data_IF_089710978773
#
_entry.id   IF_089710978773
#
_cell.length_a   1.000
_cell.length_b   1.000
_cell.length_c   1.000
_cell.angle_alpha   90.00
_cell.angle_beta   90.00
_cell.angle_gamma   90.00
#
_symmetry.space_group_name_H-M   'P 1'
#
loop_
_entity.id
_entity.type
_entity.pdbx_description
1 polymer ?
#
# COMPACT_ATOMS: atom_id res chain seq x y z
N UNK A 1 18.35 6.90 -46.83
CA UNK A 1 17.14 6.44 -45.45
C UNK A 1 17.66 7.03 -44.38
N UNK A 2 17.85 8.35 -43.82
CA UNK A 2 18.34 9.03 -42.78
C UNK A 2 18.23 8.56 -41.13
N UNK A 3 19.12 7.91 -40.34
CA UNK A 3 18.16 6.80 -38.97
C UNK A 3 18.11 8.70 -38.16
N UNK A 4 17.24 7.89 -37.86
CA UNK A 4 16.69 9.46 -36.64
C UNK A 4 16.95 8.71 -35.26
N UNK A 5 18.26 9.03 -34.53
CA UNK A 5 18.49 8.78 -33.37
C UNK A 5 17.61 9.33 -32.39
N UNK A 6 16.97 9.02 -31.64
CA UNK A 6 16.47 9.78 -30.40
C UNK A 6 17.37 10.20 -29.42
N UNK A 7 17.29 11.04 -29.13
CA UNK A 7 18.15 12.15 -28.26
C UNK A 7 17.16 11.59 -26.28
N UNK A 8 18.66 11.80 -26.22
CA UNK A 8 18.14 11.45 -24.57
C UNK A 8 17.17 12.33 -24.07
N UNK A 9 16.56 11.63 -22.82
CA UNK A 9 15.37 12.53 -22.23
C UNK A 9 15.81 12.55 -20.94
N UNK A 10 15.64 13.97 -20.41
CA UNK A 10 16.45 13.98 -19.13
C UNK A 10 15.20 13.33 -18.34
N UNK A 11 15.91 12.74 -17.10
CA UNK A 11 15.53 11.40 -16.46
C UNK A 11 14.93 12.06 -15.11
N UNK A 12 13.34 11.97 -15.55
CA UNK A 12 12.48 12.83 -14.05
C UNK A 12 12.14 11.74 -13.60
N UNK A 13 12.54 10.66 -13.13
CA UNK A 13 12.21 9.44 -12.08
C UNK A 13 12.92 9.49 -10.80
N UNK A 14 13.78 10.55 -10.65
CA UNK A 14 14.08 10.29 -8.63
C UNK A 14 12.76 10.86 -8.15
N UNK A 15 11.97 10.30 -8.38
CA UNK A 15 10.33 10.60 -7.30
C UNK A 15 10.97 10.13 -5.81
N UNK A 16 11.24 10.70 -4.72
CA UNK A 16 11.20 9.80 -3.63
C UNK A 16 10.08 10.36 -3.32
N UNK A 17 9.27 9.26 -3.58
CA UNK A 17 8.38 8.83 -2.96
C UNK A 17 8.06 9.49 -1.23
N UNK A 18 6.62 10.06 -1.22
CA UNK A 18 6.40 10.55 0.52
C UNK A 18 5.93 8.92 0.76
N UNK A 19 6.51 8.69 2.20
CA UNK A 19 6.25 7.39 2.70
C UNK A 19 5.86 7.47 3.94
N UNK A 20 4.60 7.89 4.74
CA UNK A 20 4.18 8.32 5.96
C UNK A 20 4.83 7.47 6.81
N UNK A 21 5.35 8.13 7.84
CA UNK A 21 6.18 7.67 8.86
C UNK A 21 5.70 6.31 9.65
N UNK A 22 4.98 6.78 9.99
CA UNK A 22 3.58 5.75 10.77
C UNK A 22 3.56 4.45 9.54
N UNK A 23 3.92 4.16 8.72
CA UNK A 23 4.12 2.78 7.76
C UNK A 23 5.25 2.11 7.80
N UNK A 24 6.16 2.74 8.37
CA UNK A 24 7.37 1.59 8.71
C UNK A 24 7.36 1.43 10.14
N UNK A 25 6.56 1.62 10.92
CA UNK A 25 6.44 1.29 12.32
C UNK A 25 5.34 0.39 12.56
N UNK A 26 4.32 0.46 11.92
CA UNK A 26 3.08 -0.12 12.24
C UNK A 26 2.84 -1.69 12.68
N UNK A 27 2.32 -2.54 13.19
CA UNK A 27 2.25 -3.85 13.19
C UNK A 27 1.02 -4.47 12.14
N UNK A 28 -0.11 -3.64 11.98
CA UNK A 28 -0.93 -4.14 11.01
C UNK A 28 -1.25 -3.07 10.21
N UNK A 29 -1.95 -3.33 8.71
CA UNK A 29 -2.45 -2.58 7.62
C UNK A 29 -3.57 -3.00 7.34
N UNK A 30 -4.76 -1.50 6.70
CA UNK A 30 -5.86 -1.90 6.06
C UNK A 30 -5.74 -2.03 4.72
N UNK A 31 -5.82 -3.08 3.75
CA UNK A 31 -5.50 -3.06 2.53
C UNK A 31 -7.09 -2.59 1.70
N UNK A 32 -6.51 -1.50 0.80
CA UNK A 32 -7.45 -1.40 0.03
C UNK A 32 -8.29 -2.50 -1.16
N UNK A 33 -9.41 -2.70 -1.07
CA UNK A 33 -10.33 -3.07 -2.33
C UNK A 33 -10.22 -2.64 -3.63
N UNK A 34 -9.78 -2.82 -4.74
CA UNK A 34 -9.77 -2.42 -6.00
C UNK A 34 -10.86 -2.19 -6.81
N UNK A 35 -11.72 -3.70 -6.31
CA UNK A 35 -12.91 -3.86 -6.80
C UNK A 35 -14.19 -2.85 -7.04
N UNK A 36 -14.91 -2.91 -7.83
CA UNK A 36 -16.49 -2.10 -7.85
C UNK A 36 -16.53 -2.91 -6.64
N UNK A 37 -17.66 -2.21 -5.86
CA UNK A 37 -17.93 -2.33 -4.40
C UNK A 37 -19.20 -2.00 -4.71
N UNK A 38 -20.76 -2.29 -3.68
CA UNK A 38 -21.60 -2.10 -3.52
C UNK A 38 -21.82 -0.73 -2.90
N UNK A 39 -23.00 0.16 -3.10
CA UNK A 39 -22.62 1.34 -2.22
C UNK A 39 -22.87 0.90 -0.83
N UNK A 40 -22.40 2.31 0.18
CA UNK A 40 -21.97 1.37 1.37
C UNK A 40 -21.20 0.71 1.85
N UNK A 41 -20.43 -0.13 1.25
CA UNK A 41 -19.26 -1.02 1.37
C UNK A 41 -18.11 -0.77 1.60
N UNK A 42 -17.37 -1.18 3.05
CA UNK A 42 -16.22 -0.74 3.24
C UNK A 42 -14.99 -1.14 2.09
N UNK A 43 -14.09 0.13 1.94
CA UNK A 43 -13.11 0.25 0.11
C UNK A 43 -11.97 -0.94 1.34
N UNK A 44 -11.65 -0.79 2.37
CA UNK A 44 -9.99 -1.18 2.69
C UNK A 44 -10.68 -3.08 4.05
N UNK A 45 -10.07 -3.85 3.74
CA UNK A 45 -10.13 -4.59 4.51
C UNK A 45 -9.29 -5.10 5.51
N UNK A 46 -9.03 -5.74 6.86
CA UNK A 46 -8.35 -5.76 7.87
C UNK A 46 -8.65 -4.95 8.49
N UNK A 47 -7.69 -5.05 9.94
CA UNK A 47 -6.27 -5.15 10.18
C UNK A 47 -5.99 -6.56 9.40
N UNK A 48 -4.71 -6.39 8.52
CA UNK A 48 -3.78 -7.35 8.56
C UNK A 48 -2.81 -7.45 9.17
N UNK A 49 -1.59 -8.46 9.47
CA UNK A 49 -0.51 -8.10 9.99
C UNK A 49 0.31 -8.24 9.25
N UNK A 50 1.48 -7.22 9.55
CA UNK A 50 2.70 -7.26 8.87
C UNK A 50 3.70 -8.08 8.85
N UNK A 51 4.18 -8.82 7.89
CA UNK A 51 4.95 -10.10 7.99
C UNK A 51 6.64 -9.56 7.05
N UNK A 52 6.07 -8.58 6.39
CA UNK A 52 7.49 -8.09 5.75
C UNK A 52 7.30 -6.40 5.41
N UNK A 53 8.15 -5.99 5.20
CA UNK A 53 8.45 -4.52 4.51
C UNK A 53 9.81 -4.35 3.85
N UNK A 54 9.32 -3.60 2.78
CA UNK A 54 10.06 -2.92 2.01
C UNK A 54 9.82 -1.66 1.24
N UNK A 55 10.78 -0.57 0.80
CA UNK A 55 10.37 0.66 0.08
C UNK A 55 9.01 0.93 -0.72
N UNK A 56 8.75 -0.29 -1.75
CA UNK A 56 7.58 -0.17 -2.54
C UNK A 56 6.50 -1.29 -1.93
N UNK A 57 6.77 -2.45 -0.99
CA UNK A 57 5.83 -3.30 -0.77
C UNK A 57 5.65 -3.74 0.83
N UNK A 58 4.20 -4.18 0.64
CA UNK A 58 4.16 -5.02 2.06
C UNK A 58 4.02 -6.53 2.04
N UNK A 59 4.25 -7.45 2.77
CA UNK A 59 3.93 -9.07 2.73
C UNK A 59 3.19 -8.78 3.62
N UNK A 60 1.84 -9.44 3.70
CA UNK A 60 0.52 -9.41 4.81
C UNK A 60 0.41 -10.42 5.02
N UNK A 61 -0.29 -10.92 6.18
CA UNK A 61 -1.31 -12.07 6.55
C UNK A 61 -2.54 -12.04 5.95
N UNK A 62 -3.17 -12.55 5.00
CA UNK A 62 -4.27 -12.59 5.04
C UNK A 62 -5.23 -14.25 4.79
N UNK A 63 -6.10 -14.40 5.70
CA UNK A 63 -6.29 -15.63 5.52
C UNK A 63 -5.51 -16.55 6.19
N UNK A 64 -4.67 -16.40 6.87
CA UNK A 64 -3.06 -17.84 6.66
C UNK A 64 -2.60 -17.48 5.23
N UNK A 65 -2.54 -16.77 4.85
CA UNK A 65 -1.51 -16.56 3.66
C UNK A 65 -1.14 -15.39 3.53
N UNK A 66 0.23 -15.56 2.68
CA UNK A 66 0.81 -14.26 2.60
C UNK A 66 0.58 -14.18 1.38
N UNK A 67 0.44 -12.51 1.05
CA UNK A 67 0.01 -11.58 0.50
C UNK A 67 0.76 -10.23 -0.05
N UNK A 68 1.75 -10.26 -1.10
CA UNK A 68 2.71 -8.88 -1.33
C UNK A 68 1.41 -7.74 -2.07
N UNK A 69 1.68 -6.74 -1.70
CA UNK A 69 0.54 -5.45 -1.74
C UNK A 69 1.95 -4.61 -2.00
N UNK A 70 1.45 -3.61 -2.86
CA UNK A 70 2.34 -2.28 -3.22
C UNK A 70 1.97 -1.62 -2.21
N UNK A 71 2.85 -0.82 -1.61
CA UNK A 71 2.65 0.77 -0.09
C UNK A 71 1.72 1.49 -1.17
N UNK A 72 0.50 1.95 -1.33
CA UNK A 72 0.24 2.58 -2.26
C UNK A 72 -1.28 2.06 -1.89
N UNK A 73 -1.64 1.03 -1.57
CA UNK A 73 -2.71 0.45 -1.06
C UNK A 73 -3.07 0.11 0.13
N UNK A 74 -1.73 0.67 0.71
CA UNK A 74 -2.07 0.11 2.50
C UNK A 74 -2.19 1.36 3.19
N UNK A 75 -3.13 1.10 4.25
CA UNK A 75 -3.13 2.58 5.25
C UNK A 75 -2.99 1.71 6.80
N UNK A 76 -1.75 2.37 7.43
CA UNK A 76 -1.53 1.90 8.81
C UNK A 76 -3.17 1.78 9.81
N UNK A 77 -2.85 0.90 10.24
CA UNK A 77 -4.04 0.09 11.26
C UNK A 77 -3.54 0.58 12.46
N UNK A 78 -4.29 1.47 13.03
CA UNK A 78 -3.76 2.07 14.95
C UNK A 78 -5.12 1.23 15.64
N UNK A 79 -4.17 0.22 16.36
CA UNK A 79 -4.94 -0.46 17.67
C UNK A 79 -4.63 -0.18 18.50
N UNK A 80 -5.36 1.30 19.16
CA UNK A 80 -5.21 1.64 20.22
C UNK A 80 -5.96 0.58 21.39
N UNK A 81 -5.85 0.36 22.55
CA UNK A 81 -6.09 -0.59 23.46
C UNK A 81 -7.88 -0.32 23.45
N UNK A 82 -8.29 -1.55 22.91
CA UNK A 82 -9.73 -1.32 23.02
C UNK A 82 -10.94 -0.78 22.15
N UNK A 83 -10.70 -0.31 20.83
CA UNK A 83 -11.71 0.32 20.24
C UNK A 83 -11.13 0.17 18.64
N UNK A 84 -11.53 -0.95 17.72
CA UNK A 84 -11.37 -0.44 16.32
C UNK A 84 -12.07 0.39 15.54
N UNK A 85 -11.39 1.26 15.49
CA UNK A 85 -12.01 2.42 15.03
C UNK A 85 -11.86 2.83 13.46
N UNK A 86 -12.56 1.85 12.51
CA UNK A 86 -13.34 1.82 11.37
C UNK A 86 -13.46 3.32 11.33
N UNK A 87 -12.46 3.53 10.23
CA UNK A 87 -12.82 5.16 8.84
C UNK A 87 -13.73 4.21 7.96
N UNK A 88 -14.90 5.05 8.03
CA UNK A 88 -15.95 4.85 7.06
C UNK A 88 -15.69 5.79 5.64
#
# INVERSE_FOLDING_TARGET
MRALQPIPTSAHSNSSMFVPTNLKSCSHVFLRVDSIQPPLSQNYTGPHEVIRRTDKVFTILINGRKKTVSIDRVKPAYMSGMTLMIFL
#
